data_IF_049357903337
#
_entry.id   IF_049357903337
#
_cell.length_a   1.000
_cell.length_b   1.000
_cell.length_c   1.000
_cell.angle_alpha   90.00
_cell.angle_beta   90.00
_cell.angle_gamma   90.00
#
_symmetry.space_group_name_H-M   'P 1'
#
loop_
_entity.id
_entity.type
_entity.pdbx_description
1 polymer ?
#
# COMPACT_ATOMS: atom_id res chain seq x y z
N UNK A 1 -3.12 26.96 6.90
CA UNK A 1 -2.94 25.72 7.96
C UNK A 1 -2.40 25.05 6.77
N UNK A 2 -1.09 24.31 7.07
CA UNK A 2 -0.96 22.80 6.32
C UNK A 2 -0.92 21.96 7.75
N UNK A 3 -2.18 20.53 7.48
CA UNK A 3 -1.82 19.72 8.42
C UNK A 3 -0.86 18.78 7.91
N UNK A 4 -0.44 18.09 8.98
CA UNK A 4 0.22 17.37 8.75
C UNK A 4 -0.78 16.17 8.28
N UNK A 5 0.07 14.73 7.62
CA UNK A 5 -0.49 13.39 6.91
C UNK A 5 -1.42 13.10 8.13
N UNK A 6 -0.94 12.88 9.47
CA UNK A 6 -1.62 12.35 10.71
C UNK A 6 -2.46 12.69 11.00
N UNK A 7 -2.79 14.10 11.13
CA UNK A 7 -3.65 15.07 11.52
C UNK A 7 -5.05 14.80 10.55
N UNK A 8 -4.30 14.84 9.34
CA UNK A 8 -5.38 14.61 7.53
C UNK A 8 -6.19 13.45 8.10
N UNK A 9 -5.09 11.90 8.13
CA UNK A 9 -5.95 10.92 8.03
C UNK A 9 -6.61 10.34 9.68
N UNK A 10 -6.16 10.84 10.95
CA UNK A 10 -7.31 11.26 12.15
C UNK A 10 -8.63 11.83 12.22
N UNK A 11 -8.26 12.90 11.40
CA UNK A 11 -9.90 13.94 11.26
C UNK A 11 -10.70 13.10 10.47
N UNK A 12 -10.25 13.05 9.31
CA UNK A 12 -11.12 12.01 8.48
C UNK A 12 -12.04 10.86 9.04
N UNK A 13 -10.96 10.31 9.30
CA UNK A 13 -11.80 9.19 10.51
C UNK A 13 -12.85 9.49 11.33
N UNK A 14 -13.76 9.33 11.95
CA UNK A 14 -14.61 10.17 12.65
C UNK A 14 -14.70 8.76 13.67
N UNK A 15 -13.33 9.13 14.39
CA UNK A 15 -12.61 8.51 15.56
C UNK A 15 -12.34 9.24 17.12
N UNK A 16 -12.68 9.20 17.62
CA UNK A 16 -12.73 10.39 18.85
C UNK A 16 -11.49 10.76 19.33
N UNK A 17 -10.30 11.75 19.53
CA UNK A 17 -9.53 11.97 19.79
C UNK A 17 -9.60 11.94 21.57
N UNK A 18 -8.63 11.06 21.57
CA UNK A 18 -7.80 11.41 23.20
C UNK A 18 -6.66 12.32 23.05
N UNK A 19 -6.15 12.96 24.18
CA UNK A 19 -4.98 13.82 23.66
C UNK A 19 -4.63 13.29 24.61
N UNK A 20 -2.84 12.78 24.37
CA UNK A 20 -1.77 13.25 24.74
C UNK A 20 -0.17 13.62 24.26
N UNK A 21 0.14 15.11 24.00
CA UNK A 21 1.63 15.12 24.46
C UNK A 21 3.14 14.55 23.54
N UNK A 22 3.96 15.08 23.38
CA UNK A 22 5.00 15.02 22.28
C UNK A 22 6.27 14.59 23.22
N UNK A 23 7.47 13.78 22.06
CA UNK A 23 8.21 13.78 22.09
C UNK A 23 8.89 11.92 21.87
N UNK A 24 8.77 11.53 20.98
CA UNK A 24 9.85 10.45 20.60
C UNK A 24 10.12 10.76 19.15
N UNK A 25 10.95 11.37 19.00
CA UNK A 25 12.06 11.47 17.48
C UNK A 25 12.81 9.82 17.73
N UNK A 26 12.33 8.66 17.43
CA UNK A 26 12.84 8.09 17.16
C UNK A 26 13.12 7.86 15.87
N UNK A 27 14.67 8.27 16.09
CA UNK A 27 15.66 8.01 14.49
C UNK A 27 15.35 6.20 13.91
N UNK A 28 14.26 6.18 13.21
CA UNK A 28 13.90 4.94 12.12
C UNK A 28 15.52 5.20 11.56
N UNK A 29 16.13 3.69 11.86
CA UNK A 29 17.41 3.66 10.94
C UNK A 29 16.86 3.02 9.37
N UNK A 30 17.21 3.82 8.83
CA UNK A 30 16.17 3.12 7.19
C UNK A 30 17.05 1.37 6.53
N UNK A 31 18.17 1.22 7.38
CA UNK A 31 19.49 0.67 6.90
C UNK A 31 18.98 -0.91 6.99
N UNK A 32 17.55 -1.40 7.90
CA UNK A 32 17.43 -2.75 8.35
C UNK A 32 15.87 -3.18 7.96
N UNK A 33 15.55 -2.73 6.57
CA UNK A 33 14.25 -3.05 5.76
C UNK A 33 14.60 -4.24 5.65
N UNK A 34 14.05 -5.40 5.47
CA UNK A 34 14.34 -6.56 4.87
C UNK A 34 13.50 -6.11 3.55
N UNK A 35 14.30 -5.96 2.45
CA UNK A 35 13.91 -5.78 0.75
C UNK A 35 12.48 -6.85 0.43
N UNK A 36 11.51 -6.91 0.63
CA UNK A 36 10.52 -7.73 0.43
C UNK A 36 10.97 -8.17 -1.04
N UNK A 37 11.31 -9.13 -1.12
CA UNK A 37 11.16 -9.65 -2.40
C UNK A 37 9.81 -10.45 -2.99
N UNK A 38 9.32 -9.48 -3.97
CA UNK A 38 8.13 -10.08 -4.37
C UNK A 38 8.46 -10.88 -5.96
N UNK A 39 8.10 -12.22 -5.49
CA UNK A 39 8.39 -13.09 -6.85
C UNK A 39 6.95 -13.26 -7.27
N UNK A 40 6.89 -13.00 -8.94
CA UNK A 40 6.07 -13.07 -9.75
C UNK A 40 4.84 -14.03 -9.20
N UNK A 41 3.84 -13.76 -8.82
CA UNK A 41 2.66 -15.37 -8.74
C UNK A 41 2.06 -15.61 -9.85
N UNK A 42 1.74 -17.03 -10.94
CA UNK A 42 1.21 -16.96 -11.70
C UNK A 42 -0.52 -16.29 -11.85
N UNK A 43 -1.06 -16.39 -10.54
CA UNK A 43 -2.25 -16.12 -9.88
C UNK A 43 -2.57 -15.09 -10.96
N UNK A 44 -1.65 -13.86 -10.29
CA UNK A 44 -1.24 -12.57 -10.20
C UNK A 44 -1.28 -12.18 -11.51
N UNK A 45 -0.71 -12.78 -12.12
CA UNK A 45 -0.49 -13.14 -13.44
C UNK A 45 0.67 -10.78 -14.01
N UNK A 46 1.13 -10.61 -13.14
CA UNK A 46 2.20 -9.08 -12.74
C UNK A 46 3.62 -9.67 -13.04
N UNK A 47 4.44 -8.83 -13.74
CA UNK A 47 5.81 -9.17 -13.96
C UNK A 47 6.34 -8.90 -13.29
N UNK A 48 7.33 -9.33 -12.78
CA UNK A 48 9.26 -8.38 -11.87
C UNK A 48 8.95 -6.85 -12.22
N UNK A 49 8.83 -6.34 -13.77
CA UNK A 49 8.82 -4.99 -13.77
C UNK A 49 7.73 -4.70 -13.29
N UNK A 50 6.68 -4.73 -13.52
CA UNK A 50 5.03 -4.57 -13.31
C UNK A 50 4.88 -4.69 -11.69
N UNK A 51 5.58 -5.09 -10.79
CA UNK A 51 5.85 -4.84 -9.59
C UNK A 51 6.91 -3.83 -9.08
N UNK A 52 7.55 -3.52 -9.43
CA UNK A 52 8.45 -2.45 -9.03
C UNK A 52 7.76 -1.46 -9.61
N UNK A 53 7.04 -1.02 -10.60
CA UNK A 53 6.37 0.07 -10.95
C UNK A 53 5.13 0.37 -9.86
N UNK A 54 4.74 -0.61 -9.53
CA UNK A 54 3.66 -0.69 -8.29
C UNK A 54 4.25 0.28 -7.40
N UNK A 55 5.65 -0.55 -6.95
CA UNK A 55 6.22 -0.46 -5.75
C UNK A 55 6.38 1.65 -5.92
N UNK A 56 6.95 2.10 -6.95
CA UNK A 56 7.25 3.01 -7.03
C UNK A 56 6.13 4.14 -7.24
N UNK A 57 4.69 3.53 -7.49
CA UNK A 57 3.64 4.68 -7.81
C UNK A 57 3.45 4.49 -6.13
N UNK A 58 3.16 3.73 -5.47
CA UNK A 58 2.66 3.25 -4.07
C UNK A 58 3.71 4.45 -3.41
N UNK A 59 5.20 4.28 -3.46
CA UNK A 59 5.90 5.51 -2.57
C UNK A 59 5.62 6.73 -2.75
N UNK A 60 5.29 7.36 -4.47
CA UNK A 60 5.17 8.56 -4.54
C UNK A 60 3.39 8.84 -3.75
N UNK A 61 2.88 7.56 -3.95
CA UNK A 61 1.37 8.48 -3.74
C UNK A 61 1.74 8.26 -1.80
N UNK A 62 2.38 7.42 -1.16
CA UNK A 62 2.25 7.63 0.61
C UNK A 62 3.99 8.01 0.59
N UNK A 63 4.78 9.03 0.43
CA UNK A 63 5.67 8.94 0.69
C UNK A 63 6.80 9.02 2.34
N UNK A 64 7.91 7.76 2.22
CA UNK A 64 8.47 8.58 3.74
C UNK A 64 8.71 9.96 4.24
N UNK A 65 8.39 9.87 5.21
CA UNK A 65 8.61 11.35 6.03
C UNK A 65 9.51 11.52 6.79
N UNK A 66 10.20 12.42 7.57
CA UNK A 66 11.44 11.92 8.64
C UNK A 66 10.35 11.89 10.43
N UNK A 67 9.02 12.22 10.46
CA UNK A 67 7.85 11.93 11.38
C UNK A 67 7.13 11.17 11.11
N UNK A 68 6.75 10.46 9.80
CA UNK A 68 5.55 9.52 9.29
C UNK A 68 6.22 8.11 8.45
N UNK A 69 5.62 7.18 8.45
CA UNK A 69 5.93 6.31 7.61
C UNK A 69 5.32 6.03 6.31
N UNK A 70 6.39 5.70 5.21
CA UNK A 70 5.45 5.61 3.80
C UNK A 70 5.24 4.30 3.49
N UNK A 71 5.14 4.32 2.25
CA UNK A 71 4.46 3.02 1.52
C UNK A 71 5.76 1.59 2.00
N UNK A 72 6.67 2.09 1.62
CA UNK A 72 7.83 1.63 1.76
C UNK A 72 8.23 0.48 3.15
N UNK A 73 7.82 1.56 4.32
CA UNK A 73 7.92 1.36 5.65
C UNK A 73 6.88 0.32 6.28
N UNK A 74 5.64 0.39 5.52
CA UNK A 74 4.18 -0.31 5.97
C UNK A 74 4.45 -1.64 5.17
N UNK A 75 5.59 -2.05 4.28
CA UNK A 75 5.45 -2.78 3.28
C UNK A 75 3.80 -3.18 2.17
N UNK A 76 3.44 -1.87 1.84
CA UNK A 76 2.07 -1.58 1.41
C UNK A 76 2.49 -2.66 -0.41
N UNK A 77 3.35 -2.94 -0.92
CA UNK A 77 3.58 -3.64 -2.00
C UNK A 77 3.41 -4.83 -1.68
N UNK A 78 4.04 -5.40 -0.19
CA UNK A 78 3.94 -7.08 0.26
C UNK A 78 2.53 -7.41 0.74
N UNK A 79 1.96 -6.31 1.00
CA UNK A 79 0.48 -6.35 1.23
C UNK A 79 -0.49 -6.41 0.36
N UNK A 80 -0.36 -5.61 -0.75
CA UNK A 80 -1.13 -5.87 -2.37
C UNK A 80 -0.99 -7.07 -2.21
N UNK A 81 0.39 -7.76 -3.05
CA UNK A 81 0.76 -9.07 -3.30
C UNK A 81 -0.06 -10.17 -2.51
N UNK A 82 0.01 -10.32 -1.20
CA UNK A 82 -0.56 -11.21 -0.64
C UNK A 82 -2.31 -11.18 -0.27
N UNK A 83 -2.56 -9.86 -0.57
CA UNK A 83 -4.14 -9.51 -0.74
C UNK A 83 -4.87 -10.26 -1.80
N UNK A 84 -4.09 -9.77 -3.40
CA UNK A 84 -4.79 -10.23 -4.44
C UNK A 84 -4.05 -11.99 -4.55
N UNK A 85 -3.72 -12.88 -3.85
CA UNK A 85 -3.29 -14.51 -3.25
C UNK A 85 -4.50 -14.68 -2.87
N UNK A 86 -5.62 -13.94 -2.19
CA UNK A 86 -6.26 -14.50 -1.09
C UNK A 86 -7.44 -15.44 -1.94
N UNK A 87 -7.91 -16.49 -1.37
CA UNK A 87 -8.92 -17.48 -1.89
C UNK A 87 -10.49 -16.77 -3.22
N UNK A 88 -10.30 -15.37 -2.55
CA UNK A 88 -11.77 -14.98 -2.58
C UNK A 88 -11.35 -13.30 -3.52
N UNK A 89 -10.59 -13.18 -3.95
CA UNK A 89 -9.95 -12.64 -5.14
C UNK A 89 -10.25 -12.58 -6.59
N UNK A 90 -11.45 -11.66 -7.10
CA UNK A 90 -12.23 -12.13 -8.62
C UNK A 90 -11.00 -12.03 -9.87
N UNK A 91 -10.94 -12.38 -10.76
CA UNK A 91 -10.26 -12.30 -11.89
C UNK A 91 -10.61 -11.03 -12.50
N UNK A 92 -11.44 -9.79 -12.80
CA UNK A 92 -11.85 -8.75 -12.75
C UNK A 92 -10.91 -7.77 -11.96
N UNK A 93 -10.86 -8.20 -10.88
CA UNK A 93 -10.24 -7.22 -9.98
C UNK A 93 -8.72 -7.25 -10.33
N UNK A 94 -7.68 -8.71 -10.30
CA UNK A 94 -6.53 -8.90 -10.80
C UNK A 94 -6.27 -8.16 -12.37
N UNK A 95 -7.64 -8.66 -13.11
CA UNK A 95 -7.15 -7.87 -14.14
C UNK A 95 -6.89 -6.51 -14.53
N UNK A 96 -8.01 -5.69 -13.32
CA UNK A 96 -7.89 -4.05 -13.55
C UNK A 96 -6.41 -3.27 -12.47
N UNK A 97 -6.43 -4.36 -11.27
CA UNK A 97 -4.75 -3.56 -11.27
C UNK A 97 -3.57 -4.16 -12.34
N UNK A 98 -3.44 -5.17 -12.98
CA UNK A 98 -2.54 -5.24 -14.01
C UNK A 98 -2.95 -4.19 -15.20
N UNK A 99 -3.98 -3.65 -15.64
CA UNK A 99 -4.91 -2.77 -16.69
C UNK A 99 -3.66 -1.33 -16.42
N UNK A 100 -4.24 -0.90 -14.63
CA UNK A 100 -3.67 0.03 -14.61
C UNK A 100 -2.07 0.27 -14.82
N UNK A 101 -1.56 -0.38 -14.26
CA UNK A 101 0.38 -0.45 -14.67
C UNK A 101 0.09 -0.57 -16.11
N UNK A 102 -0.04 -1.02 -17.15
CA UNK A 102 -0.30 -1.18 -18.70
C UNK A 102 -0.52 0.65 -18.83
N UNK A 103 -1.48 1.29 -18.06
CA UNK A 103 -1.85 2.47 -19.28
C UNK A 103 -0.76 3.11 -18.50
N UNK A 104 -0.26 2.94 -16.77
CA UNK A 104 0.78 3.92 -16.73
C UNK A 104 2.15 4.17 -17.62
N UNK A 105 2.48 2.47 -18.29
CA UNK A 105 3.64 3.09 -18.95
C UNK A 105 3.48 3.11 -20.04
N UNK A 106 2.33 3.40 -20.66
CA UNK A 106 1.52 4.03 -21.99
C UNK A 106 1.78 5.35 -21.81
N UNK A 107 1.29 5.50 -21.05
CA UNK A 107 1.43 7.08 -20.54
C UNK A 107 2.38 7.79 -20.62
N UNK A 108 3.41 7.10 -19.62
CA UNK A 108 4.95 7.49 -19.39
C UNK A 108 5.42 7.64 -20.99
N UNK A 109 5.18 6.93 -21.63
CA UNK A 109 6.20 6.59 -23.19
C UNK A 109 5.45 7.47 -23.86
N UNK A 110 3.70 8.23 -24.18
CA UNK A 110 3.57 9.27 -24.93
C UNK A 110 3.92 10.19 -24.07
N UNK A 111 4.11 10.88 -23.15
CA UNK A 111 4.22 12.25 -22.44
C UNK A 111 5.95 12.35 -22.65
N UNK A 112 6.54 11.35 -21.83
CA UNK A 112 8.04 11.94 -22.12
C UNK A 112 8.82 10.92 -22.68
N UNK A 113 8.62 9.47 -23.40
CA UNK A 113 9.19 9.28 -24.51
C UNK A 113 10.03 7.92 -23.46
N UNK A 114 10.02 7.49 -22.52
CA UNK A 114 10.59 7.03 -21.53
C UNK A 114 10.09 5.81 -20.36
N UNK A 115 10.32 5.22 -20.05
CA UNK A 115 9.83 3.67 -19.13
C UNK A 115 9.21 4.80 -17.67
N UNK A 116 8.49 4.38 -17.18
CA UNK A 116 7.56 4.59 -15.95
C UNK A 116 8.81 5.17 -14.61
N UNK A 117 9.25 3.99 -14.89
CA UNK A 117 10.33 3.96 -13.49
C UNK A 117 11.48 4.91 -13.72
N UNK A 118 11.93 5.38 -15.25
CA UNK A 118 13.30 6.44 -15.15
C UNK A 118 12.67 7.87 -15.19
N UNK A 119 11.09 8.55 -14.64
CA UNK A 119 11.08 9.37 -14.56
C UNK A 119 11.10 9.53 -13.21
N UNK A 120 11.56 10.87 -13.52
CA UNK A 120 12.33 11.55 -12.08
C UNK A 120 10.62 12.22 -11.24
N UNK A 121 10.83 12.45 -9.96
CA UNK A 121 9.33 12.79 -9.12
C UNK A 121 8.63 14.05 -9.30
N UNK A 122 9.11 14.75 -9.87
CA UNK A 122 7.93 15.67 -10.68
C UNK A 122 7.35 15.35 -11.78
N UNK A 123 8.26 14.36 -12.62
CA UNK A 123 6.97 13.72 -13.95
C UNK A 123 6.37 12.58 -13.68
N UNK A 124 6.88 11.81 -12.34
CA UNK A 124 5.83 10.81 -11.75
C UNK A 124 4.86 11.57 -11.60
N UNK A 125 4.46 12.67 -10.57
CA UNK A 125 3.74 13.26 -10.07
C UNK A 125 3.07 13.93 -11.51
N UNK A 126 3.01 14.65 -11.91
CA UNK A 126 2.67 15.12 -13.42
C UNK A 126 1.79 13.96 -14.29
N UNK A 127 2.42 12.74 -14.78
CA UNK A 127 2.05 11.97 -15.24
C UNK A 127 0.81 11.53 -13.84
N UNK A 128 1.06 10.89 -12.91
CA UNK A 128 -0.29 10.58 -12.06
C UNK A 128 -1.64 11.53 -11.69
N UNK A 129 -1.08 13.07 -11.56
CA UNK A 129 -2.40 13.39 -11.86
C UNK A 129 -3.06 13.23 -13.26
N UNK A 130 -2.18 13.02 -13.96
CA UNK A 130 -2.68 13.20 -15.31
C UNK A 130 -3.79 11.55 -15.57
N UNK A 131 -3.46 10.60 -14.90
CA UNK A 131 -4.21 9.89 -15.13
C UNK A 131 -4.54 9.46 -13.75
N UNK A 132 -5.12 10.61 -12.75
CA UNK A 132 -6.36 10.98 -12.16
C UNK A 132 -7.49 11.60 -12.60
N UNK A 133 -7.02 12.35 -13.70
CA UNK A 133 -8.23 13.18 -14.50
C UNK A 133 -9.13 12.27 -15.54
N UNK A 134 -8.61 10.74 -15.78
CA UNK A 134 -9.14 9.63 -16.14
C UNK A 134 -10.62 9.15 -15.70
N UNK A 135 -11.86 8.35 -15.25
CA UNK A 135 -12.56 8.03 -14.67
C UNK A 135 -11.53 6.58 -14.82
N UNK A 136 -11.20 5.70 -15.43
CA UNK A 136 -10.19 4.19 -15.22
C UNK A 136 -9.21 5.05 -14.06
N UNK A 137 -8.40 5.91 -14.39
CA UNK A 137 -7.02 5.68 -13.58
C UNK A 137 -7.42 6.07 -12.36
N UNK A 138 -8.21 7.28 -12.10
CA UNK A 138 -8.66 8.11 -10.78
C UNK A 138 -9.52 6.79 -9.89
N UNK A 139 -10.24 5.66 -10.48
CA UNK A 139 -11.10 4.62 -9.83
C UNK A 139 -9.19 3.74 -9.40
N UNK A 140 -8.22 3.22 -10.36
CA UNK A 140 -7.34 2.73 -9.59
C UNK A 140 -6.27 3.42 -9.02
N UNK A 141 -5.94 4.63 -8.96
CA UNK A 141 -5.20 5.07 -7.82
C UNK A 141 -5.73 5.06 -6.42
N UNK A 142 -7.26 5.25 -6.93
CA UNK A 142 -8.24 5.30 -5.21
C UNK A 142 -7.95 3.93 -4.78
N UNK A 143 -7.90 2.83 -5.41
CA UNK A 143 -7.70 1.61 -4.93
C UNK A 143 -6.35 1.40 -4.51
N UNK A 144 -5.34 1.51 -4.99
CA UNK A 144 -4.10 1.65 -4.72
C UNK A 144 -3.80 2.06 -3.56
N UNK A 145 -4.33 3.66 -3.35
CA UNK A 145 -4.64 3.56 -1.90
C UNK A 145 -5.33 3.67 -1.07
N UNK A 146 -6.07 2.73 -1.18
CA UNK A 146 -7.15 1.88 -0.16
C UNK A 146 -6.22 0.87 0.13
N UNK A 147 -5.26 0.22 -0.79
CA UNK A 147 -4.26 -1.18 -0.34
C UNK A 147 -3.18 -0.43 0.44
N UNK A 148 -2.63 1.14 0.36
CA UNK A 148 -1.68 1.49 1.28
C UNK A 148 -2.16 1.50 2.70
N UNK A 149 -3.43 2.14 2.92
CA UNK A 149 -4.01 2.28 3.81
C UNK A 149 -4.42 1.17 5.22
N UNK A 150 -4.79 -0.17 4.09
CA UNK A 150 -5.03 -1.03 4.33
C UNK A 150 -3.56 -1.85 5.12
N UNK A 151 -2.48 -1.74 4.40
CA UNK A 151 -0.66 -1.85 4.98
C UNK A 151 -0.67 -1.50 6.15
N UNK A 152 -1.39 0.02 6.12
CA UNK A 152 -0.92 0.81 7.15
C UNK A 152 -1.78 0.51 8.03
N UNK A 153 -2.77 -0.11 8.39
CA UNK A 153 -3.97 -0.11 9.50
C UNK A 153 -4.11 -1.80 9.85
N UNK A 154 -3.49 -2.69 8.80
CA UNK A 154 -3.88 -4.23 9.47
C UNK A 154 -2.85 -4.41 10.41
N UNK A 155 -3.21 -5.93 11.07
CA UNK A 155 -2.60 -6.57 12.09
C UNK A 155 -1.19 -7.17 10.67
N UNK A 156 -0.12 -6.84 11.65
CA UNK A 156 1.22 -7.45 10.94
C UNK A 156 1.18 -8.39 10.83
N UNK A 157 0.41 -9.57 11.39
CA UNK A 157 0.61 -11.19 10.86
C UNK A 157 0.51 -10.68 9.81
N UNK A 158 -0.57 -10.23 8.67
CA UNK A 158 -1.07 -10.14 6.75
C UNK A 158 0.08 -9.77 6.32
N UNK A 159 1.24 -9.43 6.79
CA UNK A 159 2.54 -8.77 5.95
C UNK A 159 2.69 -7.38 5.65
N UNK A 160 1.29 -6.58 5.80
CA UNK A 160 1.77 -5.26 5.94
C UNK A 160 2.14 -4.75 7.53
N UNK A 161 1.81 -3.56 7.58
CA UNK A 161 2.39 -2.81 9.06
C UNK A 161 3.28 -3.12 9.58
N UNK A 162 4.84 -3.53 8.96
CA UNK A 162 5.71 -4.31 9.55
C UNK A 162 5.88 -3.43 11.15
N UNK A 163 6.18 -4.48 11.85
CA UNK A 163 6.44 -4.12 13.31
C UNK A 163 5.41 -2.88 14.68
N UNK A 164 4.25 -3.22 13.47
CA UNK A 164 3.19 -1.91 13.97
C UNK A 164 3.38 -0.58 13.42
N UNK A 165 4.52 -0.26 12.80
CA UNK A 165 4.83 0.90 13.08
C UNK A 165 3.86 1.93 12.10
N UNK A 166 2.63 1.73 11.72
CA UNK A 166 1.26 2.28 11.18
C UNK A 166 0.31 2.49 12.55
N UNK A 167 0.54 1.31 13.23
CA UNK A 167 -0.17 2.05 14.76
C UNK A 167 0.25 2.35 15.56
N UNK A 168 2.12 2.31 15.61
CA UNK A 168 2.49 3.11 16.36
C UNK A 168 2.59 5.03 16.28
N UNK A 169 2.37 5.40 14.82
CA UNK A 169 2.03 6.51 14.05
C UNK A 169 0.91 6.91 14.46
N UNK A 170 -0.09 5.85 14.59
CA UNK A 170 -1.32 6.83 14.77
C UNK A 170 -1.42 6.98 16.11
N UNK A 171 -0.45 5.83 17.02
CA UNK A 171 -1.56 6.03 18.47
C UNK A 171 -2.31 5.04 18.30
N UNK A 172 -2.40 3.99 17.32
CA UNK A 172 -3.58 3.23 17.65
C UNK A 172 -3.30 2.26 18.39
N UNK A 173 -4.70 1.75 19.65
CA UNK A 173 -4.50 0.55 19.92
C UNK A 173 -5.44 -0.81 19.48
N UNK A 174 -4.30 -1.75 19.34
CA UNK A 174 -5.44 -3.01 18.43
C UNK A 174 -5.88 -3.63 19.43
N UNK A 175 -7.14 -4.56 19.21
CA UNK A 175 -7.90 -5.40 20.12
C UNK A 175 -6.30 -6.79 20.66
N UNK A 176 -6.98 -7.12 21.51
CA UNK A 176 -6.08 -8.61 21.73
C UNK A 176 -6.95 -9.62 22.35
N UNK A 177 -6.61 -11.07 21.80
CA UNK A 177 -5.53 -11.01 21.68
C UNK A 177 -5.36 -10.69 19.61
N UNK A 178 -3.73 -11.08 19.70
CA UNK A 178 -3.75 -10.80 18.04
C UNK A 178 -4.11 -12.38 17.73
N UNK A 179 -4.40 -11.88 16.43
CA UNK A 179 -4.48 -13.99 15.75
C UNK A 179 -3.42 -14.32 15.07
N UNK A 180 -3.28 -15.59 15.67
CA UNK A 180 -1.69 -16.23 15.31
C UNK A 180 -1.64 -16.59 13.72
N UNK A 181 -0.75 -16.96 13.37
CA UNK A 181 -0.58 -16.92 11.58
C UNK A 181 -1.35 -17.84 11.09
N UNK A 182 -1.20 -18.86 12.20
CA UNK A 182 -2.42 -20.33 11.47
C UNK A 182 -3.82 -19.77 11.55
N UNK A 183 -4.01 -18.66 12.13
CA UNK A 183 -5.96 -18.64 12.48
C UNK A 183 -6.17 -17.03 11.68
N UNK A 184 -5.49 -16.77 10.71
CA UNK A 184 -5.53 -15.36 9.41
C UNK A 184 -7.24 -15.72 9.13
N UNK A 185 -8.06 -14.91 9.05
CA UNK A 185 -9.31 -14.95 8.89
C UNK A 185 -10.01 -15.93 7.65
N UNK A 186 -8.94 -15.74 6.40
CA UNK A 186 -9.03 -16.49 5.41
C UNK A 186 -8.77 -17.78 5.18
N UNK A 187 -7.86 -18.30 6.88
CA UNK A 187 -7.43 -19.65 6.99
C UNK A 187 -8.95 -20.78 7.64
N UNK A 188 -9.52 -19.83 7.93
CA UNK A 188 -10.80 -19.96 9.26
C UNK A 188 -12.07 -20.24 8.36
N UNK A 189 -11.82 -19.27 6.96
CA UNK A 189 -13.74 -19.57 6.01
C UNK A 189 -13.04 -20.05 5.23
N UNK A 190 -11.87 -20.88 4.96
CA UNK A 190 -11.83 -22.04 4.14
C UNK A 190 -13.08 -22.92 4.27
N UNK A 191 -14.13 -23.37 2.93
CA UNK A 191 -15.36 -24.22 3.27
C UNK A 191 -14.79 -25.62 4.53
N UNK A 192 -16.00 -25.57 4.65
CA UNK A 192 -16.23 -27.05 5.49
C UNK A 192 -16.29 -27.90 5.31
N UNK A 193 -15.81 -27.74 3.69
CA UNK A 193 -16.36 -28.95 3.03
C UNK A 193 -15.08 -30.09 2.30
N UNK A 194 -14.36 -30.86 3.20
CA UNK A 194 -13.81 -31.88 2.74
C UNK A 194 -13.76 -33.30 4.21
N UNK A 195 -14.85 -33.61 4.22
CA UNK A 195 -15.07 -35.26 4.72
C UNK A 195 -16.41 -36.00 3.84
#
# INVERSE_FOLDING_TARGET
MQYSRREFLISTTGFMAMLASPTLSARFSMDSIPKVVIEPHKKIGLSKLQWQIMARVQEHLFPSEVNAPGAKDIYATAWLHNSLLMPNVELNHLQFIRDGLINLEKLSQTNFQTDFLDLNTAQHETLLRKYEQDNTGNAWIREILRYIFEALLSDPVYGGNHDGIGWKWLKHKSGFPLPPKDKRYYLVIAPYHSK
#
